data_IF_923120935272
#
_entry.id   IF_923120935272
#
_cell.length_a   1.000
_cell.length_b   1.000
_cell.length_c   1.000
_cell.angle_alpha   90.00
_cell.angle_beta   90.00
_cell.angle_gamma   90.00
#
_symmetry.space_group_name_H-M   'P 1'
#
loop_
_entity.id
_entity.type
_entity.pdbx_description
1 polymer ?
#
# COMPACT_ATOMS: atom_id res chain seq x y z
N UNK A 1 -46.33 46.71 -42.84
CA UNK A 1 -45.54 48.86 -43.16
C UNK A 1 -44.17 48.79 -41.67
N UNK A 2 -43.83 49.49 -42.26
CA UNK A 2 -42.14 49.92 -41.14
C UNK A 2 -41.67 48.86 -40.28
N UNK A 3 -40.78 48.47 -39.65
CA UNK A 3 -39.29 48.32 -40.28
C UNK A 3 -38.63 47.55 -39.53
N UNK A 4 -37.08 47.10 -39.87
CA UNK A 4 -36.02 47.29 -40.14
C UNK A 4 -35.09 48.46 -38.23
N UNK A 5 -34.10 47.79 -37.97
CA UNK A 5 -32.99 47.59 -38.29
C UNK A 5 -31.95 47.04 -37.06
N UNK A 6 -31.07 46.16 -37.80
CA UNK A 6 -29.75 46.14 -37.20
C UNK A 6 -28.74 45.63 -35.88
N UNK A 7 -28.01 44.69 -35.69
CA UNK A 7 -27.08 44.95 -34.94
C UNK A 7 -26.21 46.05 -35.04
N UNK A 8 -25.32 45.93 -34.20
CA UNK A 8 -23.72 45.25 -34.44
C UNK A 8 -22.62 44.44 -33.49
N UNK A 9 -22.03 43.05 -34.09
CA UNK A 9 -20.90 43.05 -33.95
C UNK A 9 -19.66 43.27 -34.08
N UNK A 10 -18.33 43.47 -33.16
CA UNK A 10 -17.58 43.59 -33.04
C UNK A 10 -16.98 44.70 -33.60
N UNK A 11 -15.73 45.46 -32.43
CA UNK A 11 -13.99 45.45 -32.79
C UNK A 11 -13.66 46.09 -31.57
N UNK A 12 -12.35 45.30 -31.11
CA UNK A 12 -11.12 46.16 -30.37
C UNK A 12 -10.88 46.43 -29.13
N UNK A 13 -9.87 45.73 -28.44
CA UNK A 13 -8.80 46.55 -27.53
C UNK A 13 -8.84 48.27 -26.96
N UNK A 14 -8.45 48.24 -25.80
CA UNK A 14 -8.35 49.42 -25.17
C UNK A 14 -7.68 48.96 -23.30
N UNK A 15 -6.59 48.72 -22.85
CA UNK A 15 -6.72 49.23 -21.60
C UNK A 15 -6.87 51.09 -21.04
N UNK A 16 -7.21 50.96 -19.84
CA UNK A 16 -6.48 52.03 -19.26
C UNK A 16 -6.32 51.66 -17.77
N UNK A 17 -5.05 52.16 -17.12
CA UNK A 17 -5.02 53.26 -16.26
C UNK A 17 -5.75 53.37 -15.20
N UNK A 18 -5.28 53.35 -14.00
CA UNK A 18 -4.07 53.36 -12.76
C UNK A 18 -4.68 53.61 -11.07
N UNK A 19 -3.12 53.49 -10.50
CA UNK A 19 -3.74 54.14 -9.04
C UNK A 19 -4.65 52.81 -8.23
N UNK A 20 -3.75 53.19 -6.46
CA UNK A 20 -3.04 53.00 -5.93
C UNK A 20 -3.26 52.65 -4.52
N UNK A 21 -2.63 52.23 -3.55
CA UNK A 21 -2.40 51.56 -2.37
C UNK A 21 -2.28 50.44 -1.89
N UNK A 22 -1.82 49.76 -1.08
CA UNK A 22 0.06 50.32 -0.46
C UNK A 22 0.28 49.33 -0.06
N UNK A 23 1.74 49.15 0.39
CA UNK A 23 2.43 47.92 1.02
C UNK A 23 2.41 47.50 2.29
N UNK A 24 2.64 46.44 2.50
CA UNK A 24 3.42 46.36 4.18
C UNK A 24 4.20 44.96 4.09
N UNK A 25 5.79 45.02 3.54
CA UNK A 25 6.52 44.57 4.01
C UNK A 25 7.00 44.42 5.79
N UNK A 26 6.89 43.74 6.16
CA UNK A 26 7.78 43.67 7.54
C UNK A 26 7.49 42.44 8.22
N UNK A 27 8.80 41.38 8.03
CA UNK A 27 9.47 40.18 9.15
C UNK A 27 8.81 40.22 10.24
N UNK A 28 8.81 39.03 10.86
CA UNK A 28 9.50 38.24 12.38
C UNK A 28 8.99 37.25 12.25
N UNK A 29 9.52 35.95 12.85
CA UNK A 29 10.67 35.89 13.52
C UNK A 29 11.20 34.79 13.64
N UNK A 30 12.41 34.04 13.30
CA UNK A 30 13.07 33.27 14.10
C UNK A 30 12.66 32.75 15.32
N UNK A 31 12.27 31.75 15.46
CA UNK A 31 12.32 30.93 17.00
C UNK A 31 12.73 29.69 17.01
N UNK A 32 14.59 30.11 17.58
CA UNK A 32 15.26 28.77 17.85
C UNK A 32 14.82 28.19 18.99
N UNK A 33 14.88 26.46 18.39
CA UNK A 33 14.28 25.41 19.26
C UNK A 33 13.20 24.48 18.55
N UNK A 34 13.69 24.03 17.42
CA UNK A 34 12.78 22.83 16.89
C UNK A 34 14.19 21.96 16.56
N UNK A 35 13.72 21.06 17.32
CA UNK A 35 15.17 19.55 17.68
C UNK A 35 14.42 19.68 15.91
N UNK A 36 16.19 19.07 15.00
CA UNK A 36 15.62 18.60 13.47
C UNK A 36 15.22 17.12 13.83
N UNK A 37 14.65 16.31 13.18
CA UNK A 37 13.95 14.96 12.79
C UNK A 37 14.45 14.81 11.21
N UNK A 38 14.88 13.69 11.00
CA UNK A 38 15.46 13.61 9.87
C UNK A 38 13.75 13.47 8.67
N UNK A 39 14.53 13.58 7.70
CA UNK A 39 13.42 13.67 6.68
C UNK A 39 13.18 12.29 6.52
N UNK A 40 11.59 11.72 6.51
CA UNK A 40 11.15 10.54 5.53
C UNK A 40 10.09 11.02 4.91
N UNK A 41 10.24 11.89 3.55
CA UNK A 41 9.59 11.71 2.47
C UNK A 41 9.24 11.12 1.89
N UNK A 42 8.45 10.03 1.97
CA UNK A 42 7.52 9.26 1.86
C UNK A 42 6.55 9.59 1.08
N UNK A 43 6.44 10.56 0.27
CA UNK A 43 5.58 11.06 -0.72
C UNK A 43 4.25 10.32 -1.29
N UNK A 44 2.92 10.31 -0.36
CA UNK A 44 1.90 9.91 -0.40
C UNK A 44 1.41 10.41 -1.62
N UNK A 45 1.72 9.65 -3.07
CA UNK A 45 0.77 10.07 -4.17
C UNK A 45 -0.63 10.10 -4.11
N UNK A 46 -1.37 11.91 -4.04
CA UNK A 46 -2.73 11.95 -4.32
C UNK A 46 -3.05 11.09 -5.04
N UNK A 47 -3.54 10.60 -4.76
CA UNK A 47 -4.65 9.68 -6.25
C UNK A 47 -5.58 10.50 -6.91
N UNK A 48 -6.02 10.70 -7.77
CA UNK A 48 -6.92 12.04 -8.14
C UNK A 48 -7.06 13.26 -7.68
N UNK A 49 -6.28 14.50 -8.77
CA UNK A 49 -7.48 15.74 -8.42
C UNK A 49 -8.68 15.36 -8.78
N UNK A 50 -9.45 16.05 -7.69
CA UNK A 50 -10.91 16.28 -7.98
C UNK A 50 -11.08 17.22 -9.14
N UNK A 51 -11.04 16.90 -10.57
CA UNK A 51 -11.58 17.64 -11.46
C UNK A 51 -12.83 18.61 -10.92
N UNK A 52 -12.82 19.96 -10.64
CA UNK A 52 -13.69 20.99 -10.62
C UNK A 52 -14.61 20.90 -11.41
N UNK A 53 -15.64 20.52 -12.07
CA UNK A 53 -15.93 20.27 -12.47
C UNK A 53 -17.02 22.24 -12.41
N UNK A 54 -16.62 23.12 -13.61
CA UNK A 54 -17.36 24.38 -13.59
C UNK A 54 -18.47 24.32 -13.70
N UNK A 55 -18.51 24.81 -12.41
CA UNK A 55 -19.85 25.36 -12.28
C UNK A 55 -20.54 26.41 -13.13
N UNK A 56 -21.01 25.78 -14.28
CA UNK A 56 -21.70 26.47 -15.40
C UNK A 56 -23.13 26.87 -14.77
N UNK A 57 -24.15 28.31 -15.14
CA UNK A 57 -25.07 28.25 -15.09
C UNK A 57 -26.25 27.31 -14.81
N UNK A 58 -26.69 26.69 -14.11
CA UNK A 58 -27.98 25.89 -14.19
C UNK A 58 -29.17 26.57 -15.10
N UNK A 59 -29.96 25.60 -15.88
CA UNK A 59 -31.12 26.15 -16.51
C UNK A 59 -32.76 25.97 -15.72
N UNK A 60 -33.19 26.77 -15.27
CA UNK A 60 -34.15 26.53 -14.42
C UNK A 60 -35.25 25.44 -14.80
N UNK A 61 -35.14 24.21 -13.76
CA UNK A 61 -36.35 23.51 -14.57
C UNK A 61 -36.03 22.00 -14.32
N UNK A 62 -35.33 21.32 -13.13
CA UNK A 62 -35.32 20.01 -13.32
C UNK A 62 -35.22 19.70 -11.40
N UNK A 63 -36.30 19.08 -10.97
CA UNK A 63 -36.29 18.65 -9.87
C UNK A 63 -35.52 17.73 -9.07
N UNK A 64 -35.08 18.24 -8.04
CA UNK A 64 -33.73 17.83 -7.38
C UNK A 64 -34.41 16.59 -6.57
N UNK A 65 -33.34 15.55 -7.66
CA UNK A 65 -33.19 14.04 -6.66
C UNK A 65 -31.92 14.04 -6.67
N UNK A 66 -30.93 14.31 -5.56
CA UNK A 66 -29.91 14.33 -5.22
C UNK A 66 -29.93 13.11 -4.57
N UNK A 67 -29.41 12.00 -5.81
CA UNK A 67 -29.28 10.28 -4.56
C UNK A 67 -28.14 11.01 -4.01
N UNK A 68 -28.39 10.58 -3.16
CA UNK A 68 -27.27 10.80 -1.25
C UNK A 68 -26.57 9.44 -1.60
N UNK A 69 -25.28 9.39 -1.79
CA UNK A 69 -25.24 8.15 -1.58
C UNK A 69 -25.20 7.49 -0.16
N UNK A 70 -25.69 6.40 -0.09
CA UNK A 70 -26.24 5.67 1.58
C UNK A 70 -24.78 6.06 2.30
N UNK A 71 -24.87 6.58 2.97
CA UNK A 71 -23.70 6.58 3.73
C UNK A 71 -23.50 6.36 5.31
N UNK A 72 -24.42 5.12 5.33
CA UNK A 72 -24.82 4.00 5.89
C UNK A 72 -24.15 2.62 5.83
N UNK A 73 -23.47 1.87 6.04
CA UNK A 73 -22.66 0.96 6.47
C UNK A 73 -20.78 0.41 6.60
N UNK A 74 -20.19 1.77 5.94
CA UNK A 74 -18.84 1.77 5.57
C UNK A 74 -18.32 1.07 7.34
N UNK A 75 -18.55 1.92 8.14
CA UNK A 75 -18.29 2.45 10.17
C UNK A 75 -18.44 0.62 10.55
N UNK A 76 -20.01 -0.30 10.04
CA UNK A 76 -20.44 -1.18 10.77
C UNK A 76 -19.30 -2.70 9.63
N UNK A 77 -18.65 -2.21 8.45
CA UNK A 77 -18.24 -3.20 7.83
C UNK A 77 -16.40 -3.13 8.64
N UNK A 78 -15.98 -2.25 8.45
CA UNK A 78 -14.95 -1.80 9.52
C UNK A 78 -14.50 -2.59 10.93
N UNK A 79 -15.34 -2.21 11.36
CA UNK A 79 -15.86 -2.62 12.49
C UNK A 79 -15.71 -4.22 12.93
N UNK A 80 -16.26 -4.72 11.79
CA UNK A 80 -16.57 -6.40 11.62
C UNK A 80 -15.79 -7.08 11.19
N UNK A 81 -14.61 -6.48 10.12
CA UNK A 81 -13.30 -7.09 9.81
C UNK A 81 -12.66 -6.55 10.96
N UNK A 82 -12.31 -5.38 11.92
CA UNK A 82 -11.23 -5.75 12.97
C UNK A 82 -11.69 -6.53 13.71
N UNK A 83 -12.88 -6.94 14.21
CA UNK A 83 -13.24 -7.79 15.41
C UNK A 83 -13.04 -9.39 14.66
N UNK A 84 -13.21 -9.88 13.61
CA UNK A 84 -13.01 -10.93 13.00
C UNK A 84 -11.42 -10.97 13.08
N UNK A 85 -10.42 -10.12 12.46
CA UNK A 85 -9.04 -10.38 12.20
C UNK A 85 -8.48 -10.19 13.89
N UNK A 86 -8.96 -9.17 14.75
CA UNK A 86 -8.61 -9.39 16.34
C UNK A 86 -9.11 -10.67 16.84
N UNK A 87 -9.95 -11.35 16.97
CA UNK A 87 -10.11 -12.72 17.19
C UNK A 87 -9.12 -14.11 16.79
N UNK A 88 -9.01 -14.08 15.10
CA UNK A 88 -8.06 -14.49 14.37
C UNK A 88 -6.62 -14.68 15.03
N UNK A 89 -5.89 -13.34 15.03
CA UNK A 89 -5.05 -12.93 15.28
C UNK A 89 -4.85 -13.93 17.10
N UNK A 90 -6.05 -13.63 17.64
CA UNK A 90 -5.57 -14.57 19.47
C UNK A 90 -5.61 -15.82 19.01
N UNK A 91 -5.99 -16.28 18.33
CA UNK A 91 -6.37 -18.04 18.30
C UNK A 91 -4.89 -18.36 17.87
N UNK A 92 -4.83 -17.62 16.73
CA UNK A 92 -3.19 -17.85 16.08
C UNK A 92 -2.86 -17.98 16.75
N UNK A 93 -1.51 -16.86 17.60
CA UNK A 93 -0.87 -16.55 18.87
C UNK A 93 -1.17 -17.58 19.75
N UNK A 94 -2.47 -18.34 20.46
CA UNK A 94 -2.36 -19.37 21.01
C UNK A 94 -1.89 -20.38 20.90
N UNK A 95 -2.33 -20.79 18.99
CA UNK A 95 -1.84 -22.05 18.54
C UNK A 95 -0.24 -22.26 18.40
N UNK A 96 0.15 -21.07 17.76
CA UNK A 96 1.60 -20.93 17.48
C UNK A 96 2.48 -20.93 18.58
N UNK A 97 2.42 -20.21 19.54
CA UNK A 97 2.94 -20.04 20.87
C UNK A 97 2.87 -21.15 21.68
N UNK A 98 2.06 -21.78 22.00
CA UNK A 98 1.75 -22.40 22.96
C UNK A 98 2.03 -24.21 22.32
N UNK A 99 1.87 -24.51 20.70
CA UNK A 99 1.82 -25.88 20.44
C UNK A 99 2.99 -25.86 18.96
N UNK A 100 3.49 -24.92 18.54
CA UNK A 100 4.02 -25.15 17.09
C UNK A 100 5.28 -24.62 17.51
N UNK A 101 5.63 -23.90 18.21
CA UNK A 101 7.26 -23.43 18.32
C UNK A 101 7.94 -24.67 18.78
N UNK A 102 8.93 -24.78 17.68
CA UNK A 102 9.50 -24.08 16.50
C UNK A 102 9.65 -24.15 15.20
N UNK A 103 7.93 -24.98 14.77
CA UNK A 103 7.96 -24.91 12.98
C UNK A 103 7.23 -23.84 12.47
N UNK A 104 6.38 -23.05 13.07
CA UNK A 104 5.65 -22.18 12.17
C UNK A 104 6.04 -20.43 12.79
N UNK A 105 6.91 -20.05 12.15
CA UNK A 105 7.31 -18.52 12.78
C UNK A 105 5.75 -17.31 12.61
N UNK A 106 5.21 -17.61 13.95
CA UNK A 106 4.17 -16.75 13.63
C UNK A 106 4.27 -15.06 13.41
N UNK A 107 5.41 -14.16 13.56
CA UNK A 107 5.86 -13.32 12.52
C UNK A 107 5.66 -13.29 11.22
N UNK A 108 6.20 -14.18 10.43
CA UNK A 108 6.34 -14.09 9.49
C UNK A 108 4.68 -14.48 8.67
N UNK A 109 4.09 -15.29 9.37
CA UNK A 109 2.38 -15.18 9.10
C UNK A 109 1.89 -13.48 9.46
N UNK A 110 2.15 -13.33 10.63
CA UNK A 110 1.45 -11.67 10.82
C UNK A 110 2.03 -10.74 9.06
N UNK A 111 3.40 -11.10 8.95
CA UNK A 111 4.00 -10.02 7.89
C UNK A 111 3.16 -10.39 6.51
N UNK A 112 2.91 -11.37 6.07
CA UNK A 112 2.35 -12.02 5.18
C UNK A 112 0.63 -12.00 4.97
N UNK A 113 -0.13 -11.71 6.29
CA UNK A 113 -1.69 -11.50 6.21
C UNK A 113 -1.67 -10.14 6.12
N UNK A 114 -0.76 -8.97 6.58
CA UNK A 114 -0.97 -8.04 6.09
C UNK A 114 -0.97 -7.72 5.07
N UNK A 115 0.05 -8.72 3.78
CA UNK A 115 0.75 -8.30 2.59
C UNK A 115 -0.66 -8.63 2.12
N UNK A 116 -1.45 -9.66 2.16
CA UNK A 116 -2.85 -10.10 1.69
C UNK A 116 -4.06 -8.81 1.63
N UNK A 117 -3.68 -7.79 2.73
CA UNK A 117 -4.85 -6.92 2.94
C UNK A 117 -4.58 -5.92 2.31
N UNK A 118 -2.65 -5.48 2.10
CA UNK A 118 -2.23 -4.59 1.34
C UNK A 118 -2.44 -4.68 -0.66
N UNK A 119 -2.78 -6.25 -0.92
CA UNK A 119 -2.84 -6.45 -2.05
C UNK A 119 -4.07 -6.32 -2.95
N UNK A 120 -5.08 -6.31 -1.84
CA UNK A 120 -6.25 -5.44 -2.56
C UNK A 120 -7.88 -6.57 -1.73
N UNK A 121 -6.95 -7.72 -1.00
CA UNK A 121 -7.92 -8.78 -0.55
C UNK A 121 -8.32 -9.74 -1.30
N UNK A 122 -9.33 -10.95 -0.89
CA UNK A 122 -10.35 -11.65 -1.86
C UNK A 122 -8.77 -12.33 -2.60
N UNK A 123 -9.40 -13.76 -3.79
CA UNK A 123 -8.56 -14.56 -4.44
C UNK A 123 -7.70 -14.54 -5.26
N UNK A 124 -7.85 -13.36 -5.57
CA UNK A 124 -6.76 -11.94 -6.65
C UNK A 124 -5.66 -11.81 -5.43
N UNK A 125 -5.94 -10.76 -4.96
CA UNK A 125 -4.84 -10.58 -4.14
C UNK A 125 -4.59 -11.76 -2.81
N UNK A 126 -5.11 -13.19 -2.44
CA UNK A 126 -4.67 -14.02 -2.21
C UNK A 126 -3.12 -14.45 -3.17
N UNK A 127 -3.39 -14.30 -4.16
CA UNK A 127 -2.77 -15.51 -5.28
C UNK A 127 -1.25 -14.16 -5.42
N UNK A 128 -1.74 -13.11 -5.49
CA UNK A 128 -0.55 -12.06 -5.27
C UNK A 128 0.31 -12.04 -4.10
N UNK A 129 -0.44 -12.12 -3.10
CA UNK A 129 0.70 -11.95 -1.82
C UNK A 129 1.41 -13.05 -1.93
N UNK A 130 0.92 -14.14 -2.04
CA UNK A 130 1.65 -15.92 -2.03
C UNK A 130 3.13 -15.54 -2.91
N UNK A 131 2.21 -15.68 -4.67
CA UNK A 131 3.50 -15.59 -5.55
C UNK A 131 4.50 -14.40 -5.66
N UNK A 132 3.99 -12.96 -5.26
CA UNK A 132 5.28 -12.13 -4.73
C UNK A 132 6.32 -12.17 -3.52
N UNK A 133 5.68 -13.13 -2.50
CA UNK A 133 6.29 -13.28 -1.37
C UNK A 133 6.86 -14.61 -1.68
N UNK A 134 7.00 -15.63 -2.50
CA UNK A 134 7.53 -17.37 -2.60
C UNK A 134 8.80 -16.64 -3.71
N UNK A 135 8.16 -15.64 -4.51
CA UNK A 135 9.34 -15.32 -5.31
C UNK A 135 10.49 -14.43 -4.90
N UNK A 136 10.02 -13.71 -3.90
CA UNK A 136 10.95 -13.11 -2.74
C UNK A 136 12.17 -13.57 -1.99
N UNK A 137 11.01 -14.81 -1.54
CA UNK A 137 12.09 -15.58 -0.64
C UNK A 137 12.63 -16.56 -1.17
N UNK A 138 12.41 -16.82 -2.90
CA UNK A 138 12.98 -17.80 -3.52
C UNK A 138 14.25 -17.27 -4.36
N UNK A 139 14.42 -15.85 -4.39
CA UNK A 139 15.60 -15.10 -4.87
C UNK A 139 16.29 -15.10 -3.68
N UNK A 140 15.98 -14.52 -2.71
CA UNK A 140 16.75 -14.33 -1.51
C UNK A 140 17.88 -15.67 -1.01
N UNK A 141 16.73 -16.95 -0.99
CA UNK A 141 17.82 -18.37 -1.12
C UNK A 141 18.52 -18.53 -2.42
N UNK A 142 18.16 -18.09 -3.27
CA UNK A 142 19.28 -18.32 -4.43
C UNK A 142 20.60 -17.22 -4.51
N UNK A 143 20.37 -15.99 -3.85
CA UNK A 143 21.31 -15.22 -3.48
C UNK A 143 22.21 -15.72 -2.48
N UNK A 144 21.73 -16.12 -1.29
CA UNK A 144 22.30 -16.58 0.01
C UNK A 144 23.37 -17.93 -0.46
N UNK A 145 22.38 -18.40 -1.20
CA UNK A 145 23.49 -20.01 -1.65
C UNK A 145 24.63 -19.34 -2.30
N UNK A 146 24.04 -18.14 -3.48
CA UNK A 146 25.35 -18.30 -4.33
C UNK A 146 26.48 -17.19 -3.66
N UNK A 147 26.16 -16.68 -2.38
CA UNK A 147 26.94 -15.92 -1.57
C UNK A 147 27.91 -16.68 -0.85
N UNK A 148 27.41 -18.05 -0.55
CA UNK A 148 28.40 -19.09 -0.16
C UNK A 148 29.36 -20.10 -1.22
N UNK A 149 28.65 -19.83 -2.41
CA UNK A 149 29.99 -20.21 -3.21
C UNK A 149 31.10 -19.32 -3.54
N UNK A 150 30.72 -18.13 -3.47
CA UNK A 150 31.66 -17.09 -4.04
C UNK A 150 32.85 -16.71 -2.72
N UNK A 151 32.56 -17.32 -1.28
CA UNK A 151 33.49 -17.43 -0.19
C UNK A 151 32.67 -16.74 1.29
N UNK A 152 31.83 -17.19 0.52
CA UNK A 152 30.85 -16.73 2.06
C UNK A 152 31.01 -16.26 3.45
N UNK A 153 31.27 -15.22 3.38
CA UNK A 153 31.60 -14.29 4.55
C UNK A 153 30.81 -13.04 5.09
N UNK A 154 30.17 -12.56 6.30
CA UNK A 154 29.95 -11.60 6.70
C UNK A 154 30.88 -10.33 7.02
N UNK A 155 31.88 -10.60 6.79
CA UNK A 155 33.31 -9.86 7.04
C UNK A 155 33.86 -9.99 6.00
N UNK A 156 35.07 -8.64 6.31
CA UNK A 156 35.75 -8.14 5.16
C UNK A 156 35.89 -8.31 3.90
N UNK A 157 36.53 -8.72 2.94
CA UNK A 157 36.06 -8.46 1.53
C UNK A 157 34.47 -9.55 1.37
N UNK A 158 34.09 -10.39 1.86
CA UNK A 158 32.91 -11.21 1.34
C UNK A 158 31.68 -9.95 2.24
N UNK A 159 31.60 -9.29 3.09
CA UNK A 159 30.61 -8.11 3.13
C UNK A 159 30.30 -7.70 2.15
N UNK A 160 31.66 -7.14 1.35
CA UNK A 160 31.43 -6.75 0.07
C UNK A 160 30.16 -7.37 -1.28
N UNK A 161 31.06 -8.84 -1.41
CA UNK A 161 29.86 -9.35 -2.34
C UNK A 161 28.68 -9.50 -2.11
N UNK A 162 28.60 -9.90 -0.49
CA UNK A 162 27.19 -10.23 0.10
C UNK A 162 26.38 -8.85 -0.25
N UNK A 163 27.31 -7.63 0.29
CA UNK A 163 26.38 -6.21 0.05
C UNK A 163 25.95 -6.13 -1.63
N UNK A 164 26.92 -6.32 -2.90
CA UNK A 164 26.76 -6.34 -4.22
C UNK A 164 25.08 -7.28 -4.54
N UNK A 165 25.15 -8.40 -4.01
CA UNK A 165 24.46 -9.67 -4.06
C UNK A 165 23.16 -8.73 -3.92
N UNK A 166 23.05 -8.55 -2.44
CA UNK A 166 21.86 -7.70 -2.32
C UNK A 166 21.43 -6.57 -3.05
N UNK A 167 22.35 -6.03 -3.73
CA UNK A 167 22.05 -4.40 -4.40
C UNK A 167 21.30 -5.04 -5.94
N UNK A 168 21.86 -6.11 -6.10
CA UNK A 168 21.02 -7.56 -7.18
C UNK A 168 19.73 -7.80 -6.76
N UNK A 169 19.57 -8.24 -5.91
CA UNK A 169 18.60 -8.73 -4.99
C UNK A 169 17.56 -7.81 -5.07
N UNK A 170 17.52 -6.26 -4.76
CA UNK A 170 16.94 -4.84 -4.66
C UNK A 170 16.12 -5.39 -5.82
N UNK A 171 17.59 -4.99 -7.06
CA UNK A 171 16.65 -4.76 -8.66
C UNK A 171 16.14 -5.54 -8.81
N UNK A 172 16.48 -6.76 -8.42
CA UNK A 172 15.60 -8.04 -9.32
C UNK A 172 14.41 -7.77 -8.81
N UNK A 173 13.93 -7.61 -7.43
CA UNK A 173 12.57 -7.63 -7.09
C UNK A 173 11.44 -6.39 -7.74
N UNK A 174 12.63 -5.50 -7.67
CA UNK A 174 12.00 -4.33 -8.86
C UNK A 174 11.52 -4.61 -9.71
N UNK A 175 12.48 -5.49 -10.77
CA UNK A 175 11.92 -5.75 -12.06
C UNK A 175 11.21 -6.70 -12.17
N UNK A 176 10.64 -8.08 -11.22
CA UNK A 176 9.85 -8.69 -10.88
C UNK A 176 8.28 -8.24 -11.20
N UNK A 177 8.00 -6.78 -10.89
CA UNK A 177 7.09 -5.88 -11.22
C UNK A 177 6.15 -5.75 -12.67
N UNK A 178 7.34 -6.01 -13.66
CA UNK A 178 6.46 -6.13 -15.01
C UNK A 178 5.96 -7.50 -15.46
N UNK A 179 5.87 -8.09 -14.12
CA UNK A 179 4.82 -9.72 -14.88
C UNK A 179 3.57 -9.57 -13.76
N UNK A 180 2.47 -8.91 -14.14
CA UNK A 180 1.58 -8.53 -13.51
C UNK A 180 0.64 -9.97 -12.36
N UNK A 181 1.56 -10.85 -12.26
CA UNK A 181 1.42 -11.86 -10.89
C UNK A 181 2.33 -11.40 -10.11
N UNK A 182 3.12 -10.73 -10.32
CA UNK A 182 4.20 -10.07 -9.07
C UNK A 182 3.91 -8.71 -8.98
N UNK A 183 3.53 -8.07 -9.54
CA UNK A 183 3.09 -6.49 -9.57
C UNK A 183 3.20 -5.91 -8.06
N UNK A 184 2.96 -6.85 -6.83
CA UNK A 184 2.89 -6.52 -5.77
C UNK A 184 4.27 -6.67 -5.03
N UNK A 185 5.13 -5.74 -5.89
CA UNK A 185 6.42 -5.64 -4.99
C UNK A 185 6.21 -5.31 -3.52
N UNK A 186 5.74 -4.59 -2.58
CA UNK A 186 6.02 -4.78 -1.13
C UNK A 186 5.88 -6.13 -0.74
N UNK A 187 5.18 -7.14 -1.52
CA UNK A 187 4.76 -8.61 -0.99
C UNK A 187 6.45 -9.54 -0.87
N UNK A 188 6.98 -9.45 -2.48
CA UNK A 188 8.16 -9.79 -2.89
C UNK A 188 9.39 -9.32 -1.49
N UNK A 189 9.57 -7.94 -1.34
CA UNK A 189 10.35 -7.29 -0.35
C UNK A 189 10.02 -7.94 1.54
N UNK A 190 9.15 -8.30 1.53
CA UNK A 190 8.56 -8.94 2.79
C UNK A 190 8.46 -10.52 2.70
N UNK A 191 8.70 -11.16 1.50
CA UNK A 191 9.27 -12.45 1.20
C UNK A 191 10.29 -12.42 1.46
N UNK A 192 11.44 -11.77 1.09
CA UNK A 192 12.70 -11.78 1.46
C UNK A 192 13.30 -10.93 2.75
N UNK A 193 12.41 -9.98 3.75
CA UNK A 193 12.31 -9.99 4.92
C UNK A 193 12.55 -11.06 5.96
N UNK A 194 11.62 -11.54 5.15
CA UNK A 194 10.86 -12.85 6.08
C UNK A 194 12.11 -14.76 6.12
N UNK A 195 12.47 -14.55 4.93
CA UNK A 195 13.85 -15.13 4.99
C UNK A 195 15.24 -14.63 5.40
N UNK A 196 15.80 -13.42 5.26
CA UNK A 196 16.69 -13.12 6.01
C UNK A 196 16.36 -13.07 8.10
N UNK A 197 15.36 -13.18 8.03
CA UNK A 197 14.67 -12.72 9.54
C UNK A 197 14.32 -13.85 10.03
N UNK A 198 14.74 -15.12 9.39
CA UNK A 198 14.58 -16.24 9.69
C UNK A 198 15.71 -17.20 9.99
N UNK A 199 16.89 -16.17 9.66
CA UNK A 199 18.33 -16.97 9.75
C UNK A 199 18.80 -17.13 8.77
N UNK A 200 18.25 -16.40 7.13
CA UNK A 200 18.25 -17.42 5.99
C UNK A 200 18.72 -18.61 5.48
N UNK A 201 17.20 -19.34 6.07
CA UNK A 201 17.94 -20.92 6.41
C UNK A 201 17.94 -21.92 4.64
N UNK A 202 18.99 -22.52 4.33
CA UNK A 202 19.09 -23.46 3.14
C UNK A 202 18.37 -24.53 3.05
N UNK A 203 18.33 -24.87 4.34
CA UNK A 203 17.49 -26.55 4.57
C UNK A 203 16.59 -26.80 4.65
N UNK A 204 16.00 -27.64 5.12
CA UNK A 204 14.43 -27.79 5.09
C UNK A 204 13.49 -26.74 6.11
N UNK A 205 14.45 -26.10 6.93
CA UNK A 205 14.16 -24.92 7.61
C UNK A 205 13.21 -23.63 6.74
N UNK A 206 13.93 -23.87 4.98
CA UNK A 206 12.72 -22.76 4.31
C UNK A 206 11.73 -23.26 4.05
N UNK A 207 11.54 -24.40 4.34
CA UNK A 207 9.76 -25.24 3.47
C UNK A 207 9.04 -24.74 4.97
N UNK A 208 9.43 -24.42 6.02
CA UNK A 208 8.59 -23.96 7.34
C UNK A 208 8.25 -22.63 6.70
N UNK A 209 9.42 -21.71 6.36
CA UNK A 209 9.35 -20.51 6.12
C UNK A 209 7.98 -20.13 4.90
N UNK A 210 8.35 -21.23 3.93
CA UNK A 210 6.91 -20.54 3.00
C UNK A 210 5.95 -21.55 3.62
N UNK A 211 5.47 -22.47 4.03
CA UNK A 211 4.37 -22.67 5.15
C UNK A 211 3.82 -21.98 5.64
N UNK A 212 4.61 -20.89 6.80
CA UNK A 212 4.38 -19.37 7.16
C UNK A 212 3.88 -18.50 6.27
N UNK A 213 4.21 -18.62 5.42
CA UNK A 213 4.04 -17.17 4.35
C UNK A 213 2.21 -17.88 3.97
N UNK A 214 2.00 -18.75 3.56
CA UNK A 214 1.11 -19.73 3.07
C UNK A 214 -0.17 -19.65 4.11
N UNK A 215 0.68 -19.67 5.49
CA UNK A 215 -0.54 -19.80 6.46
C UNK A 215 -1.16 -18.27 6.59
N UNK A 216 -0.49 -16.83 6.30
CA UNK A 216 -0.41 -15.60 6.84
C UNK A 216 -1.39 -15.31 5.79
N UNK A 217 -1.15 -15.97 4.51
CA UNK A 217 -2.40 -15.48 3.47
C UNK A 217 -3.46 -16.30 3.50
N UNK A 218 -3.68 -17.62 3.39
CA UNK A 218 -5.15 -18.13 4.09
C UNK A 218 -5.78 -17.41 5.51
N UNK A 219 -5.26 -17.04 6.35
CA UNK A 219 -5.75 -16.44 7.17
C UNK A 219 -6.53 -15.11 7.45
N UNK A 220 -5.40 -14.40 6.58
CA UNK A 220 -6.32 -13.15 5.33
C UNK A 220 -7.67 -13.56 4.74
N UNK A 221 -7.42 -14.55 4.41
CA UNK A 221 -9.05 -15.02 3.19
C UNK A 221 -9.82 -15.41 4.49
N UNK A 222 -9.64 -16.26 5.22
CA UNK A 222 -10.29 -16.72 6.56
C UNK A 222 -11.12 -15.09 7.11
N UNK A 223 -10.29 -14.46 8.07
CA UNK A 223 -10.61 -13.13 8.45
C UNK A 223 -11.85 -12.10 6.99
N UNK A 224 -11.07 -12.00 6.14
CA UNK A 224 -11.82 -11.49 5.58
C UNK A 224 -13.21 -12.26 5.04
N UNK A 225 -13.54 -13.33 4.75
CA UNK A 225 -14.68 -14.06 4.28
C UNK A 225 -15.41 -13.90 6.17
N UNK A 226 -14.71 -14.30 7.29
CA UNK A 226 -15.89 -14.35 8.43
C UNK A 226 -15.97 -12.63 8.42
N UNK A 227 -15.37 -11.72 8.53
CA UNK A 227 -15.68 -10.42 8.02
C UNK A 227 -17.03 -10.09 7.35
N UNK A 228 -17.05 -10.18 6.28
CA UNK A 228 -17.91 -10.24 5.18
C UNK A 228 -19.19 -10.72 5.90
N UNK A 229 -19.56 -12.14 6.29
CA UNK A 229 -20.51 -13.09 6.58
C UNK A 229 -21.00 -12.14 7.69
N UNK A 230 -20.42 -11.60 8.46
CA UNK A 230 -20.55 -10.65 9.74
C UNK A 230 -21.90 -9.36 9.19
N UNK A 231 -21.25 -8.82 8.28
CA UNK A 231 -22.15 -7.43 7.29
C UNK A 231 -23.29 -8.11 6.92
N UNK A 232 -22.56 -8.88 5.63
CA UNK A 232 -24.02 -9.81 5.23
C UNK A 232 -25.35 -10.28 6.37
N UNK A 233 -25.15 -10.92 7.32
CA UNK A 233 -26.48 -10.62 8.51
C UNK A 233 -26.64 -9.55 9.47
N UNK A 234 -26.36 -8.82 8.89
CA UNK A 234 -26.63 -7.14 9.76
C UNK A 234 -28.22 -7.31 9.42
N UNK A 235 -29.48 -7.63 9.74
CA UNK A 235 -30.35 -6.94 9.49
C UNK A 235 -30.60 -5.48 9.34
N UNK A 236 -31.44 -4.96 8.33
CA UNK A 236 -31.43 -3.46 8.38
C UNK A 236 -33.13 -3.33 9.15
#
# INVERSE_FOLDING_TARGET
MRGCDTGPRCAAAGRPRGRDCGDATTNARLSPGAVVAPATGMAIAPSARLRTDRCGPRPRGSTNECIHPKETNHMNALNAISLSVGLWVGIWCFATLGYLEPKVMTWITFLTWASFYAAGGGKAGLVKAIASAFAGTLISAAIVWLNGQLGGGVQGVGLLIFSLLLAVLGWALCQLSKVDLFSFIPGAFIGAASFFGAGAPLDGKLGWVLVSIVCGAVMGLISERVGQAMTAKAPA
#
